data_IF_434434596612
#
_entry.id   IF_434434596612
#
_cell.length_a   1.000
_cell.length_b   1.000
_cell.length_c   1.000
_cell.angle_alpha   90.00
_cell.angle_beta   90.00
_cell.angle_gamma   90.00
#
_symmetry.space_group_name_H-M   'P 1'
#
loop_
_entity.id
_entity.type
_entity.pdbx_description
1 polymer ?
#
# COMPACT_ATOMS: atom_id res chain seq x y z
N UNK A 1 -67.94 9.33 30.21
CA UNK A 1 -67.07 10.69 29.18
C UNK A 1 -65.81 10.19 28.15
N UNK A 2 -66.45 10.92 27.29
CA UNK A 2 -65.59 10.22 25.61
C UNK A 2 -64.19 9.44 25.60
N UNK A 3 -64.12 8.25 25.43
CA UNK A 3 -64.28 7.70 23.82
C UNK A 3 -63.66 8.60 22.93
N UNK A 4 -62.66 8.20 22.68
CA UNK A 4 -62.23 8.61 20.89
C UNK A 4 -61.33 6.75 20.56
N UNK A 5 -61.26 6.34 19.36
CA UNK A 5 -61.38 4.95 19.00
C UNK A 5 -60.96 5.43 17.41
N UNK A 6 -59.60 5.08 17.66
CA UNK A 6 -59.26 5.09 15.50
C UNK A 6 -59.38 3.99 14.81
N UNK A 7 -60.02 4.25 14.14
CA UNK A 7 -60.46 2.92 13.38
C UNK A 7 -59.08 2.11 12.50
N UNK A 8 -58.66 1.51 11.91
CA UNK A 8 -57.70 0.41 11.09
C UNK A 8 -58.63 0.70 9.89
N UNK A 9 -58.33 0.84 8.65
CA UNK A 9 -59.43 0.41 8.02
C UNK A 9 -58.11 -0.28 6.53
N UNK A 10 -58.71 -1.60 6.44
CA UNK A 10 -58.29 -2.70 5.35
C UNK A 10 -59.20 -2.34 4.50
N UNK A 11 -58.14 -2.26 2.92
CA UNK A 11 -58.37 -2.62 1.68
C UNK A 11 -57.73 -3.22 0.84
N UNK A 12 -58.24 -4.44 0.95
CA UNK A 12 -58.10 -5.82 -0.15
C UNK A 12 -58.38 -5.23 -1.43
N UNK A 13 -58.03 -5.26 -2.68
CA UNK A 13 -58.30 -5.34 -3.72
C UNK A 13 -58.15 -6.17 -4.84
N UNK A 14 -58.42 -7.53 -5.01
CA UNK A 14 -58.17 -8.00 -6.01
C UNK A 14 -57.84 -7.78 -7.37
N UNK A 15 -57.52 -8.14 -8.00
CA UNK A 15 -56.77 -8.01 -9.40
C UNK A 15 -56.21 -9.49 -10.22
N UNK A 16 -56.56 -9.33 -11.53
CA UNK A 16 -57.04 -10.71 -12.52
C UNK A 16 -56.14 -11.71 -12.93
N UNK A 17 -55.79 -13.00 -13.34
CA UNK A 17 -55.22 -13.67 -14.05
C UNK A 17 -55.40 -13.63 -15.44
N UNK A 18 -54.71 -13.28 -16.45
CA UNK A 18 -54.59 -13.14 -17.54
C UNK A 18 -53.17 -13.78 -18.44
N UNK A 19 -53.63 -14.73 -19.23
CA UNK A 19 -52.69 -15.90 -19.98
C UNK A 19 -52.74 -14.89 -21.40
N UNK A 20 -51.41 -14.45 -21.78
CA UNK A 20 -51.68 -14.03 -22.85
C UNK A 20 -49.59 -14.69 -23.50
N UNK A 21 -49.96 -16.32 -24.48
CA UNK A 21 -48.89 -16.30 -25.35
C UNK A 21 -48.16 -15.74 -25.94
N UNK A 22 -47.46 -15.05 -26.61
CA UNK A 22 -46.37 -14.74 -27.78
C UNK A 22 -45.36 -15.71 -27.39
N UNK A 23 -45.16 -16.43 -28.60
CA UNK A 23 -43.94 -16.57 -29.95
C UNK A 23 -43.25 -15.78 -30.15
N UNK A 24 -41.68 -15.84 -29.66
CA UNK A 24 -40.83 -14.79 -30.72
C UNK A 24 -39.94 -15.72 -31.01
N UNK A 25 -39.45 -15.83 -32.49
CA UNK A 25 -38.79 -16.88 -32.60
C UNK A 25 -37.33 -16.90 -32.86
N UNK A 26 -36.52 -18.01 -32.16
CA UNK A 26 -35.02 -17.98 -32.42
C UNK A 26 -34.38 -17.76 -33.70
N UNK A 27 -33.53 -16.21 -33.73
CA UNK A 27 -32.41 -16.17 -34.66
C UNK A 27 -31.19 -16.59 -34.16
N UNK A 28 -30.64 -17.75 -34.46
CA UNK A 28 -29.66 -18.34 -34.69
C UNK A 28 -28.26 -17.32 -35.78
N UNK A 29 -27.96 -16.42 -34.89
CA UNK A 29 -26.49 -16.16 -36.17
C UNK A 29 -25.66 -16.39 -35.26
N UNK A 30 -24.97 -17.29 -36.61
CA UNK A 30 -23.73 -17.75 -36.57
C UNK A 30 -22.19 -16.91 -36.26
N UNK A 31 -22.04 -17.03 -35.03
CA UNK A 31 -20.47 -16.01 -34.94
C UNK A 31 -19.59 -16.92 -35.76
N UNK A 32 -19.24 -15.87 -36.83
CA UNK A 32 -18.18 -16.24 -37.26
C UNK A 32 -16.76 -16.04 -35.92
N UNK A 33 -15.93 -16.62 -36.17
CA UNK A 33 -14.70 -16.40 -35.74
C UNK A 33 -13.69 -15.80 -36.51
N UNK A 34 -13.58 -14.66 -35.91
CA UNK A 34 -12.42 -13.32 -36.79
C UNK A 34 -11.18 -13.61 -35.66
N UNK A 35 -10.22 -14.34 -36.41
CA UNK A 35 -8.84 -13.95 -35.66
C UNK A 35 -8.41 -12.65 -35.31
N UNK A 36 -7.88 -12.17 -34.26
CA UNK A 36 -7.72 -10.56 -33.86
C UNK A 36 -5.95 -11.17 -34.61
N UNK A 37 -5.50 -10.33 -35.52
CA UNK A 37 -3.85 -10.33 -35.59
C UNK A 37 -3.80 -8.71 -35.09
N UNK A 38 -3.15 -9.12 -33.86
CA UNK A 38 -2.37 -7.76 -33.37
C UNK A 38 -2.09 -6.54 -34.49
N UNK A 39 -2.68 -5.54 -34.47
CA UNK A 39 -2.18 -4.50 -34.89
C UNK A 39 -1.39 -3.39 -34.47
N UNK A 40 -0.09 -3.69 -34.87
CA UNK A 40 1.01 -2.86 -33.95
C UNK A 40 0.52 -1.31 -34.19
N UNK A 41 0.26 -0.58 -32.75
CA UNK A 41 0.41 0.95 -32.79
C UNK A 41 1.72 1.48 -32.96
N UNK A 42 2.14 2.54 -34.00
CA UNK A 42 3.28 3.08 -33.73
C UNK A 42 3.65 3.92 -32.07
N UNK A 43 4.32 3.41 -31.19
CA UNK A 43 4.95 4.02 -30.35
C UNK A 43 5.46 5.59 -30.83
N UNK A 44 4.99 6.58 -29.58
CA UNK A 44 5.11 8.17 -29.87
C UNK A 44 6.68 8.40 -29.65
N UNK A 45 7.32 9.30 -29.84
CA UNK A 45 8.75 9.24 -30.14
C UNK A 45 8.71 9.67 -28.55
N UNK A 46 9.72 9.42 -27.93
CA UNK A 46 10.28 9.06 -26.57
C UNK A 46 10.90 10.13 -26.51
N UNK A 47 10.53 11.18 -25.69
CA UNK A 47 11.27 12.40 -24.77
C UNK A 47 12.71 11.97 -24.25
N UNK A 48 13.69 12.12 -25.25
CA UNK A 48 14.59 12.00 -25.18
C UNK A 48 15.04 12.33 -22.81
N UNK A 49 15.29 11.41 -22.28
CA UNK A 49 15.71 11.65 -20.56
C UNK A 49 16.67 12.11 -20.84
N UNK A 50 17.05 13.44 -20.39
CA UNK A 50 18.82 13.45 -20.64
C UNK A 50 19.59 12.58 -20.05
N UNK A 51 20.66 12.02 -20.49
CA UNK A 51 21.57 11.19 -20.26
C UNK A 51 22.23 10.76 -18.69
N UNK A 52 21.99 10.06 -18.03
CA UNK A 52 22.49 10.20 -16.67
C UNK A 52 23.85 10.11 -16.82
N UNK A 53 24.55 11.22 -15.68
CA UNK A 53 25.94 11.50 -16.13
C UNK A 53 26.49 10.59 -14.92
N UNK A 54 27.69 9.40 -15.05
CA UNK A 54 28.12 8.63 -14.44
C UNK A 54 29.29 9.50 -13.46
N UNK A 55 28.33 9.54 -12.61
CA UNK A 55 28.29 10.09 -10.63
C UNK A 55 29.14 8.92 -9.98
N UNK A 56 30.82 8.96 -10.10
CA UNK A 56 31.05 8.01 -8.97
C UNK A 56 30.49 8.53 -7.30
N UNK A 57 29.84 7.37 -6.84
CA UNK A 57 29.46 7.21 -5.60
C UNK A 57 30.37 6.75 -4.85
N UNK A 58 31.04 6.98 -3.72
CA UNK A 58 31.91 6.57 -2.56
C UNK A 58 30.66 6.31 -1.97
N UNK A 59 30.50 4.83 -0.90
CA UNK A 59 30.33 4.31 0.15
C UNK A 59 29.53 4.26 0.41
N UNK A 60 28.05 4.19 0.18
CA UNK A 60 27.05 3.90 0.67
C UNK A 60 26.00 3.06 0.69
N UNK A 61 26.12 2.08 -0.64
CA UNK A 61 25.24 1.42 -0.90
C UNK A 61 24.77 0.17 -0.40
N UNK A 62 23.93 -0.23 0.06
CA UNK A 62 23.28 -0.91 0.92
C UNK A 62 23.27 -2.16 0.21
N UNK A 63 23.37 -2.21 -1.40
CA UNK A 63 23.08 -3.11 -2.15
C UNK A 63 23.57 -2.75 -3.55
N UNK A 64 24.96 -2.73 -3.99
CA UNK A 64 25.52 -2.27 -5.30
C UNK A 64 24.98 -3.37 -6.62
N UNK A 65 24.34 -4.55 -5.82
CA UNK A 65 23.49 -5.22 -7.31
C UNK A 65 22.53 -4.90 -8.46
N UNK A 66 21.84 -3.83 -7.61
CA UNK A 66 20.59 -3.42 -8.13
C UNK A 66 20.46 -1.98 -9.12
N UNK A 67 22.00 -1.55 -8.97
CA UNK A 67 21.99 -0.24 -9.34
C UNK A 67 21.84 -0.23 -11.05
N UNK A 68 21.94 -1.44 -11.65
CA UNK A 68 21.55 -1.34 -13.28
C UNK A 68 20.31 -1.27 -13.70
N UNK A 69 19.03 -1.28 -12.84
CA UNK A 69 17.66 -0.97 -13.40
C UNK A 69 17.36 0.38 -12.63
N UNK A 70 18.37 1.41 -12.25
CA UNK A 70 18.36 2.57 -12.29
C UNK A 70 17.50 3.52 -13.35
N UNK A 71 16.98 4.16 -13.94
CA UNK A 71 16.30 5.30 -14.60
C UNK A 71 15.48 4.20 -16.16
N UNK A 72 15.28 3.28 -15.70
CA UNK A 72 14.15 2.47 -16.35
C UNK A 72 12.89 2.38 -16.45
N UNK A 73 12.24 3.19 -17.00
CA UNK A 73 10.60 3.26 -16.30
C UNK A 73 10.03 1.78 -16.80
N UNK A 74 9.87 1.38 -15.26
CA UNK A 74 9.27 0.19 -14.75
C UNK A 74 8.62 -0.64 -15.78
N UNK A 75 7.46 -0.11 -16.73
CA UNK A 75 6.41 -0.61 -17.26
C UNK A 75 7.02 -1.32 -18.43
N UNK A 76 8.26 -0.96 -18.36
CA UNK A 76 8.75 -1.74 -19.85
C UNK A 76 9.12 -2.98 -19.12
N UNK A 77 9.31 -3.07 -17.91
CA UNK A 77 10.54 -4.47 -17.36
C UNK A 77 9.42 -5.27 -16.38
N UNK A 78 9.06 -4.97 -15.29
CA UNK A 78 7.67 -5.50 -14.45
C UNK A 78 6.48 -4.45 -14.05
N UNK A 79 5.49 -5.09 -15.02
CA UNK A 79 3.93 -4.02 -15.10
C UNK A 79 3.65 -4.89 -13.32
N UNK A 80 3.80 -6.35 -12.70
CA UNK A 80 2.93 -6.54 -12.12
C UNK A 80 3.62 -6.18 -10.74
N UNK A 81 4.65 -5.70 -10.67
CA UNK A 81 5.26 -4.98 -9.43
C UNK A 81 4.87 -3.79 -9.39
N UNK A 82 4.69 -3.15 -10.23
CA UNK A 82 3.98 -1.54 -9.99
C UNK A 82 2.33 -1.68 -9.79
N UNK A 83 1.64 -2.52 -10.39
CA UNK A 83 0.49 -2.68 -9.78
C UNK A 83 0.32 -3.07 -8.91
N UNK A 84 1.25 -3.87 -7.94
CA UNK A 84 1.59 -4.43 -6.18
C UNK A 84 1.28 -2.83 -5.63
N UNK A 85 2.52 -1.95 -5.90
CA UNK A 85 3.20 -0.72 -5.52
C UNK A 85 1.61 0.30 -5.06
N UNK A 86 0.65 0.31 -6.66
CA UNK A 86 0.06 1.17 -6.75
C UNK A 86 -1.42 0.86 -5.78
N UNK A 87 -1.75 -0.89 -5.77
CA UNK A 87 -2.51 -1.73 -5.07
C UNK A 87 -2.65 -0.89 -3.20
N UNK A 88 -1.44 -0.76 -2.87
CA UNK A 88 -0.48 -1.29 -1.48
C UNK A 88 -0.93 0.51 -1.52
N UNK A 89 -0.88 1.44 -2.77
CA UNK A 89 -0.66 2.75 -2.00
C UNK A 89 -2.49 2.68 -1.57
N UNK A 90 -3.35 2.27 -2.69
CA UNK A 90 -4.68 2.67 -2.47
C UNK A 90 -5.12 1.61 -1.19
N UNK A 91 -4.42 0.87 -0.44
CA UNK A 91 -4.81 0.59 0.67
C UNK A 91 -4.73 1.50 2.00
N UNK A 92 -3.21 1.67 2.00
CA UNK A 92 -2.51 3.04 2.84
C UNK A 92 -3.73 4.37 2.71
N UNK A 93 -3.95 5.06 1.78
CA UNK A 93 -4.90 6.01 1.55
C UNK A 93 -6.20 5.53 1.90
N UNK A 94 -6.40 4.61 1.93
CA UNK A 94 -8.35 4.25 2.13
C UNK A 94 -8.33 3.81 4.19
N UNK A 95 -6.97 3.82 4.84
CA UNK A 95 -6.89 3.97 6.41
C UNK A 95 -7.82 5.34 6.90
N UNK A 96 -7.59 6.20 6.18
CA UNK A 96 -7.54 7.54 6.71
C UNK A 96 -9.77 7.70 6.34
N UNK A 97 -10.05 6.57 5.48
CA UNK A 97 -11.63 7.03 5.26
C UNK A 97 -12.08 5.58 5.57
N UNK A 98 -13.34 5.18 4.35
CA UNK A 98 -14.44 4.23 4.60
C UNK A 98 -13.97 2.73 3.84
N UNK A 99 -12.87 2.37 4.03
CA UNK A 99 -12.04 1.33 3.29
C UNK A 99 -13.29 0.24 2.97
N UNK A 100 -14.24 0.16 4.31
CA UNK A 100 -15.15 -0.94 3.99
C UNK A 100 -16.41 -0.84 2.97
N UNK A 101 -16.35 0.21 2.69
CA UNK A 101 -17.13 0.80 1.90
C UNK A 101 -17.27 0.93 0.54
N UNK A 102 -15.45 1.74 0.41
CA UNK A 102 -15.41 1.78 -0.71
C UNK A 102 -14.22 0.64 -1.33
N UNK A 103 -12.93 0.02 -0.65
CA UNK A 103 -12.71 -1.10 -1.13
C UNK A 103 -13.00 -2.16 -2.13
N UNK A 104 -14.15 -2.32 -1.21
CA UNK A 104 -14.96 -3.31 -2.02
C UNK A 104 -15.16 -3.13 -3.64
N UNK A 105 -14.85 -1.57 -4.14
CA UNK A 105 -15.43 -0.81 -5.10
C UNK A 105 -14.69 -0.83 -6.11
N UNK A 106 -12.89 -1.08 -5.67
CA UNK A 106 -11.91 -1.48 -6.32
C UNK A 106 -11.35 -2.96 -6.35
N UNK A 107 -11.31 -3.40 -5.78
CA UNK A 107 -10.96 -4.94 -4.79
C UNK A 107 -12.19 -5.56 -5.45
N UNK A 108 -12.82 -5.89 -6.61
CA UNK A 108 -14.12 -6.64 -7.09
C UNK A 108 -14.30 -7.85 -7.10
N UNK A 109 -12.85 -8.90 -6.75
CA UNK A 109 -12.63 -10.16 -6.57
C UNK A 109 -13.06 -10.34 -5.14
N UNK A 110 -13.24 -9.33 -4.38
CA UNK A 110 -13.25 -9.79 -2.91
C UNK A 110 -12.74 -8.56 -2.22
N UNK A 111 -13.03 -8.48 -0.73
CA UNK A 111 -12.45 -7.34 0.11
C UNK A 111 -12.75 -8.03 1.58
N UNK A 112 -12.16 -8.27 2.33
CA UNK A 112 -12.68 -8.84 3.53
C UNK A 112 -11.84 -8.57 4.68
N UNK A 113 -12.20 -7.77 5.61
CA UNK A 113 -11.55 -7.45 6.90
C UNK A 113 -11.15 -8.46 7.91
N UNK A 114 -10.31 -8.95 7.91
CA UNK A 114 -10.49 -9.64 8.92
C UNK A 114 -10.04 -9.90 10.56
N UNK A 115 -9.21 -8.25 10.61
CA UNK A 115 -9.51 -7.30 12.16
C UNK A 115 -9.34 -6.03 11.74
N UNK A 116 -10.03 -5.02 12.45
CA UNK A 116 -9.15 -3.51 12.64
C UNK A 116 -8.66 -3.74 14.11
N UNK A 117 -7.89 -2.46 14.40
CA UNK A 117 -7.27 -2.11 15.37
C UNK A 117 -7.55 -0.25 16.06
N UNK A 118 -7.22 -0.22 17.35
CA UNK A 118 -6.97 0.90 17.56
C UNK A 118 -6.68 1.09 18.97
N UNK A 119 -5.15 1.80 19.31
CA UNK A 119 -4.98 1.91 20.53
C UNK A 119 -5.42 3.38 21.23
N UNK A 120 -4.92 2.53 22.62
CA UNK A 120 -5.26 3.99 23.16
C UNK A 120 -3.85 5.39 22.89
N UNK A 121 -2.71 4.61 22.36
CA UNK A 121 -2.18 6.07 22.37
C UNK A 121 -2.06 6.36 20.56
N UNK A 122 -3.36 5.69 19.80
CA UNK A 122 -4.07 6.88 18.83
C UNK A 122 -3.29 5.63 17.82
N UNK A 123 -2.63 4.68 17.67
CA UNK A 123 -2.58 3.96 15.93
C UNK A 123 -3.68 3.18 15.84
N UNK A 124 -3.53 3.05 14.71
CA UNK A 124 -5.46 2.62 14.11
C UNK A 124 -4.55 1.66 12.69
N UNK A 125 -5.50 1.20 12.29
CA UNK A 125 -5.43 0.18 11.13
C UNK A 125 -6.38 -0.95 10.85
N UNK A 126 -6.24 -1.95 9.78
CA UNK A 126 -6.71 -3.00 9.63
C UNK A 126 -6.02 -4.10 9.02
N UNK A 127 -6.09 -5.44 9.14
CA UNK A 127 -5.67 -6.64 7.92
C UNK A 127 -6.97 -6.61 7.52
N UNK A 128 -7.05 -7.11 6.11
CA UNK A 128 -7.73 -7.55 4.79
C UNK A 128 -7.12 -8.50 4.30
N UNK A 129 -7.99 -9.53 3.61
CA UNK A 129 -7.61 -10.60 2.71
C UNK A 129 -8.62 -9.66 1.36
N UNK A 130 -7.64 -9.98 0.25
CA UNK A 130 -7.71 -9.37 -0.72
C UNK A 130 -7.29 -10.89 -1.98
N UNK A 131 -8.43 -11.62 -2.41
CA UNK A 131 -8.42 -12.58 -3.56
C UNK A 131 -8.20 -12.31 -4.67
N UNK A 132 -7.95 -11.03 -4.67
CA UNK A 132 -7.39 -10.54 -6.26
C UNK A 132 -5.85 -9.97 -5.98
N UNK A 133 -5.52 -10.06 -5.01
CA UNK A 133 -3.84 -9.68 -4.97
C UNK A 133 -3.17 -10.75 -4.51
N UNK A 134 -4.18 -11.99 -3.82
CA UNK A 134 -3.83 -13.46 -3.38
C UNK A 134 -3.14 -12.97 -1.97
N UNK A 135 -3.86 -12.08 -1.35
CA UNK A 135 -2.87 -11.39 -0.01
C UNK A 135 -3.52 -11.21 1.12
N UNK A 136 -2.95 -11.28 1.87
CA UNK A 136 -3.21 -11.11 3.17
C UNK A 136 -2.70 -9.48 3.57
N UNK A 137 -3.03 -8.27 4.14
CA UNK A 137 -2.80 -7.28 4.00
C UNK A 137 -2.75 -6.54 5.26
N UNK A 138 -1.19 -6.40 5.87
CA UNK A 138 -1.31 -5.66 7.09
C UNK A 138 -1.73 -3.88 6.70
N UNK A 139 -2.28 -3.29 6.90
CA UNK A 139 -2.66 -1.39 6.84
C UNK A 139 -2.25 -0.87 7.85
N UNK A 140 -1.30 0.43 7.99
CA UNK A 140 -1.23 0.82 9.05
C UNK A 140 -1.69 2.66 9.10
N UNK A 141 -2.26 2.95 9.65
CA UNK A 141 -3.28 4.30 9.25
C UNK A 141 -2.00 5.23 10.17
N UNK A 142 -1.87 5.98 9.30
CA UNK A 142 -0.61 7.51 9.51
C UNK A 142 -1.21 8.58 11.08
N UNK A 143 0.10 8.34 11.84
CA UNK A 143 -0.32 9.46 13.25
C UNK A 143 -0.40 10.79 12.64
N UNK A 144 -1.33 11.66 12.85
CA UNK A 144 -1.70 13.05 12.51
C UNK A 144 -0.64 13.69 13.43
N UNK A 145 -0.24 13.98 14.35
CA UNK A 145 0.38 14.67 15.27
C UNK A 145 2.28 14.39 15.11
N UNK A 146 2.69 14.22 14.10
CA UNK A 146 4.27 13.33 14.15
C UNK A 146 5.24 14.06 15.21
N UNK A 147 4.66 15.43 14.71
CA UNK A 147 6.03 16.23 15.56
C UNK A 147 5.98 16.02 17.41
N UNK A 148 4.97 15.15 18.08
CA UNK A 148 4.60 14.88 19.54
C UNK A 148 5.41 13.43 19.29
N UNK A 149 5.85 12.96 17.99
CA UNK A 149 6.20 11.63 18.40
C UNK A 149 7.68 11.54 19.28
N UNK A 150 8.04 10.82 19.73
CA UNK A 150 9.69 10.71 20.37
C UNK A 150 10.17 10.31 19.27
N UNK A 151 11.29 10.89 18.70
CA UNK A 151 12.45 10.72 17.74
C UNK A 151 13.58 10.41 18.25
N UNK A 152 13.97 10.07 19.76
CA UNK A 152 15.09 9.22 20.59
C UNK A 152 15.06 8.15 19.91
N UNK A 153 16.45 7.42 20.04
CA UNK A 153 15.89 6.04 19.64
C UNK A 153 16.09 5.00 20.45
N UNK A 154 15.36 4.13 19.96
CA UNK A 154 14.85 3.01 20.76
C UNK A 154 15.20 1.64 20.17
N UNK A 155 16.07 0.76 21.05
CA UNK A 155 16.49 -0.14 20.26
C UNK A 155 15.35 -1.59 20.36
N UNK A 156 15.23 -2.15 18.92
CA UNK A 156 14.35 -3.25 18.51
C UNK A 156 14.66 -4.32 18.62
N UNK A 157 16.11 -5.01 18.96
CA UNK A 157 16.59 -6.32 19.28
C UNK A 157 15.58 -7.19 20.16
N UNK A 158 14.72 -6.61 20.95
CA UNK A 158 13.48 -7.40 21.73
C UNK A 158 12.68 -7.93 20.94
N UNK A 159 12.31 -7.30 19.44
CA UNK A 159 10.78 -7.67 18.62
C UNK A 159 11.81 -8.40 17.15
N UNK A 160 13.13 -7.92 17.02
CA UNK A 160 13.49 -8.32 15.39
C UNK A 160 14.25 -9.38 15.52
N UNK A 161 14.34 -10.42 15.59
CA UNK A 161 15.06 -11.85 15.25
C UNK A 161 16.62 -11.39 14.38
N UNK A 162 17.68 -11.42 15.33
CA UNK A 162 18.76 -11.54 14.51
C UNK A 162 18.91 -9.98 13.67
N UNK A 163 19.01 -9.09 14.53
CA UNK A 163 19.42 -7.57 14.60
C UNK A 163 19.96 -6.64 15.27
N UNK A 164 21.63 -7.28 15.20
CA UNK A 164 22.46 -6.58 16.63
C UNK A 164 22.58 -4.81 15.67
N UNK A 165 22.63 -4.18 17.19
CA UNK A 165 22.41 -2.61 17.00
C UNK A 165 21.27 -2.07 16.34
N UNK A 166 20.18 -2.99 16.25
CA UNK A 166 19.01 -2.34 15.11
C UNK A 166 17.81 -1.07 16.21
N UNK A 167 17.73 -0.03 15.43
CA UNK A 167 16.83 0.76 16.35
C UNK A 167 16.13 1.23 15.43
N UNK A 168 14.99 1.77 16.35
CA UNK A 168 13.94 2.65 15.96
C UNK A 168 13.66 4.44 16.85
N UNK A 169 12.87 4.93 15.75
CA UNK A 169 12.73 6.08 16.32
C UNK A 169 11.44 5.57 17.70
N UNK A 170 11.46 5.83 19.24
CA UNK A 170 10.97 5.23 19.90
C UNK A 170 9.08 5.55 19.88
N UNK A 171 8.90 6.86 19.63
CA UNK A 171 7.51 6.99 18.81
C UNK A 171 6.95 5.94 17.92
N UNK A 172 7.82 5.66 16.71
CA UNK A 172 7.27 4.45 15.87
C UNK A 172 7.12 3.08 16.59
N UNK A 173 8.03 2.94 17.87
CA UNK A 173 8.08 1.83 17.84
C UNK A 173 6.73 1.66 18.96
N UNK A 174 6.68 2.14 19.94
CA UNK A 174 5.78 2.56 20.50
C UNK A 174 4.30 2.63 20.21
N UNK A 175 4.42 2.99 18.94
CA UNK A 175 3.08 2.74 18.13
C UNK A 175 2.62 1.10 17.26
N UNK A 176 3.88 1.16 17.25
CA UNK A 176 3.88 -0.38 16.59
C UNK A 176 3.40 -1.42 17.86
N UNK A 177 4.13 -1.59 18.75
CA UNK A 177 3.97 -2.28 19.94
C UNK A 177 2.37 -2.40 20.60
N UNK A 178 2.15 -0.90 20.92
CA UNK A 178 0.28 -1.15 20.77
C UNK A 178 -0.51 -1.81 20.04
N UNK A 179 -0.11 -1.31 18.47
CA UNK A 179 -0.86 -1.64 17.24
C UNK A 179 -0.75 -3.46 17.61
N UNK A 180 0.23 -4.13 17.95
CA UNK A 180 0.64 -5.44 18.27
C UNK A 180 0.21 -6.08 19.42
N UNK A 181 0.23 -5.66 20.38
CA UNK A 181 -0.73 -6.08 21.51
C UNK A 181 -2.79 -5.77 21.51
N UNK A 182 -2.68 -4.91 20.48
CA UNK A 182 -4.34 -4.92 20.91
C UNK A 182 -4.84 -5.78 19.58
N UNK A 183 -3.82 -6.71 18.74
CA UNK A 183 -4.25 -7.28 17.57
C UNK A 183 -3.63 -9.05 18.29
N UNK A 184 -3.40 -9.31 19.62
CA UNK A 184 -2.91 -10.19 20.50
C UNK A 184 -1.46 -11.03 19.42
N UNK A 185 -0.61 -10.15 19.21
CA UNK A 185 0.02 -10.31 17.99
C UNK A 185 -0.08 -11.00 16.77
N UNK A 186 -1.14 -10.41 16.27
CA UNK A 186 -1.33 -10.64 14.69
C UNK A 186 -2.49 -12.14 14.99
N UNK A 187 -3.06 -12.83 15.81
CA UNK A 187 -3.27 -14.46 15.89
C UNK A 187 -4.49 -14.36 14.66
N UNK A 188 -5.23 -13.28 14.85
CA UNK A 188 -6.40 -13.48 13.52
C UNK A 188 -5.62 -13.92 11.80
N UNK A 189 -4.83 -13.12 11.90
CA UNK A 189 -3.95 -12.85 10.49
C UNK A 189 -3.50 -14.23 11.06
N UNK A 190 -2.44 -14.85 11.91
CA UNK A 190 -1.75 -15.88 11.49
C UNK A 190 -2.60 -17.08 11.32
N UNK A 191 -3.56 -16.72 12.15
CA UNK A 191 -4.38 -18.35 11.81
C UNK A 191 -4.88 -18.40 10.52
N UNK A 192 -5.62 -17.16 10.02
CA UNK A 192 -5.89 -16.91 8.32
C UNK A 192 -4.96 -17.28 7.54
N UNK A 193 -3.34 -17.01 7.79
CA UNK A 193 -2.46 -17.86 6.80
C UNK A 193 -2.43 -18.56 6.73
N UNK A 194 -2.76 -19.15 8.49
CA UNK A 194 -2.27 -21.01 8.55
C UNK A 194 -3.37 -21.62 8.07
N UNK A 195 -4.58 -21.10 7.72
CA UNK A 195 -5.64 -21.79 6.77
C UNK A 195 -5.97 -21.90 5.37
N UNK A 196 -5.42 -20.39 5.18
CA UNK A 196 -5.48 -20.26 3.36
C UNK A 196 -4.11 -20.08 2.75
N UNK A 197 -2.85 -20.44 3.41
CA UNK A 197 -1.80 -20.75 2.83
C UNK A 197 -0.95 -19.07 2.24
N UNK A 198 -2.01 -18.26 1.94
CA UNK A 198 -1.46 -16.92 1.29
C UNK A 198 -0.66 -15.74 2.18
N UNK A 199 -0.06 -15.27 1.14
CA UNK A 199 1.24 -14.80 1.50
C UNK A 199 0.70 -13.11 2.57
N UNK A 200 1.35 -12.83 3.45
CA UNK A 200 1.64 -11.33 3.78
C UNK A 200 1.85 -10.41 3.09
N UNK A 201 1.96 -9.07 3.32
CA UNK A 201 2.44 -8.13 3.10
C UNK A 201 1.87 -6.74 4.08
N UNK A 202 2.87 -6.23 4.24
CA UNK A 202 2.40 -4.64 5.22
C UNK A 202 2.38 -3.63 4.29
N UNK A 203 1.66 -2.84 4.75
CA UNK A 203 1.47 -1.56 3.64
C UNK A 203 1.30 0.24 4.74
N UNK A 204 1.54 1.11 4.76
CA UNK A 204 1.02 2.47 5.17
C UNK A 204 1.49 3.75 5.06
N UNK A 205 0.52 4.49 5.07
CA UNK A 205 1.05 5.95 4.90
C UNK A 205 1.31 7.24 5.81
N UNK A 206 2.96 8.21 5.14
CA UNK A 206 3.15 8.78 6.40
C UNK A 206 3.68 8.25 7.53
N UNK A 207 3.25 8.36 8.57
CA UNK A 207 3.84 8.24 9.64
C UNK A 207 3.22 6.56 9.69
N UNK A 208 2.00 6.16 9.30
CA UNK A 208 1.91 4.47 9.14
C UNK A 208 2.68 3.73 8.23
N UNK A 209 3.35 4.45 7.33
CA UNK A 209 4.72 3.44 6.52
C UNK A 209 5.73 3.84 7.32
N UNK A 210 5.63 4.48 8.35
CA UNK A 210 7.25 4.17 9.17
C UNK A 210 6.50 3.11 10.26
N UNK A 211 5.53 3.10 10.81
CA UNK A 211 4.87 1.78 11.20
C UNK A 211 5.13 0.28 10.27
N UNK A 212 4.22 0.56 9.42
CA UNK A 212 4.53 -0.25 8.25
C UNK A 212 6.15 -1.42 8.11
N UNK A 213 6.95 -0.21 8.28
CA UNK A 213 7.87 -0.65 7.63
C UNK A 213 8.96 -1.53 9.37
N UNK A 214 9.00 -1.45 10.05
CA UNK A 214 8.62 -1.73 11.92
C UNK A 214 8.03 -2.96 11.65
N UNK A 215 6.86 -3.05 11.20
CA UNK A 215 5.82 -3.77 11.65
C UNK A 215 6.67 -5.34 10.67
N UNK A 216 7.24 -4.68 9.50
CA UNK A 216 8.09 -5.54 8.37
C UNK A 216 9.07 -6.15 8.88
N UNK A 217 10.43 -5.59 9.75
CA UNK A 217 11.16 -6.13 10.38
C UNK A 217 10.90 -6.92 11.11
N UNK A 218 10.24 -7.11 12.41
CA UNK A 218 9.61 -7.86 13.38
C UNK A 218 8.85 -9.10 12.36
N UNK A 219 7.77 -9.00 12.02
CA UNK A 219 7.57 -9.97 11.13
C UNK A 219 8.17 -10.92 9.99
N UNK A 220 8.85 -9.77 9.20
CA UNK A 220 9.76 -10.56 8.07
C UNK A 220 10.68 -11.41 8.93
N UNK A 221 11.31 -11.01 10.35
CA UNK A 221 12.47 -11.73 10.44
C UNK A 221 11.28 -13.30 11.11
N UNK A 222 10.34 -13.52 11.46
CA UNK A 222 9.65 -14.67 11.84
C UNK A 222 8.90 -14.80 10.82
N UNK A 223 9.65 -14.57 9.47
CA UNK A 223 8.61 -14.78 8.00
C UNK A 223 7.46 -15.01 8.03
N UNK A 224 6.31 -13.91 8.44
CA UNK A 224 5.03 -14.41 8.63
C UNK A 224 4.83 -13.28 7.17
N UNK A 225 5.50 -11.76 7.36
CA UNK A 225 5.65 -10.71 6.27
C UNK A 225 6.56 -11.07 4.90
N UNK A 226 6.06 -11.34 4.00
CA UNK A 226 7.00 -11.37 2.70
C UNK A 226 6.99 -10.11 1.79
N UNK A 227 6.42 -9.21 1.82
CA UNK A 227 6.51 -7.79 0.91
C UNK A 227 6.22 -6.57 2.14
N UNK A 228 6.53 -5.53 1.98
CA UNK A 228 6.30 -4.25 2.55
C UNK A 228 6.45 -3.42 1.36
N UNK A 229 5.57 -2.48 1.93
CA UNK A 229 5.45 -0.91 0.92
C UNK A 229 4.92 -0.01 1.83
N UNK A 230 5.53 0.83 1.71
CA UNK A 230 5.61 2.34 2.45
C UNK A 230 5.28 3.29 1.54
N UNK A 231 4.23 4.30 1.89
CA UNK A 231 4.51 5.73 0.68
C UNK A 231 4.36 6.87 1.98
N UNK A 232 4.84 7.80 1.42
CA UNK A 232 5.41 8.84 1.81
C UNK A 232 6.26 8.79 3.67
N UNK A 233 6.92 7.85 3.47
CA UNK A 233 6.95 7.45 4.75
C UNK A 233 8.53 8.81 5.08
N UNK A 234 8.62 8.74 6.68
CA UNK A 234 10.28 9.44 7.12
C UNK A 234 10.70 8.56 7.11
N UNK A 235 12.13 9.26 7.57
CA UNK A 235 12.78 8.26 8.13
C UNK A 235 12.96 7.79 9.98
N UNK A 236 12.74 6.75 10.22
CA UNK A 236 12.60 6.12 11.18
C UNK A 236 13.68 4.77 12.09
N UNK A 237 14.31 4.44 11.01
CA UNK A 237 15.18 3.42 10.81
C UNK A 237 16.75 3.72 11.18
N UNK A 238 17.29 3.25 11.80
CA UNK A 238 18.75 3.71 12.08
C UNK A 238 19.88 2.37 10.62
N UNK A 239 20.82 2.69 10.61
CA UNK A 239 21.58 2.23 9.34
C UNK A 239 21.83 0.70 9.02
N UNK A 240 21.31 -0.43 10.96
CA UNK A 240 21.69 -1.42 11.53
C UNK A 240 19.78 -1.86 11.13
N UNK A 241 18.64 -1.21 11.09
CA UNK A 241 17.82 -1.78 10.83
C UNK A 241 17.92 -1.74 9.61
N UNK A 242 17.85 -0.75 8.77
CA UNK A 242 17.91 -0.48 7.34
C UNK A 242 18.39 -1.83 6.48
N UNK A 243 19.84 -2.01 6.85
CA UNK A 243 20.56 -2.96 6.29
C UNK A 243 19.43 -4.30 6.55
N UNK A 244 19.32 -4.31 7.78
CA UNK A 244 18.19 -5.69 8.45
C UNK A 244 17.24 -5.91 7.05
N UNK A 245 16.24 -4.89 6.95
CA UNK A 245 15.00 -4.50 6.43
C UNK A 245 15.45 -5.28 5.27
N UNK A 246 16.63 -4.59 4.59
CA UNK A 246 16.69 -4.93 2.95
C UNK A 246 17.36 -6.43 2.88
N UNK A 247 17.89 -6.60 3.74
CA UNK A 247 18.12 -7.97 3.60
C UNK A 247 17.53 -9.34 3.87
N UNK A 248 16.27 -8.70 4.87
CA UNK A 248 15.08 -9.93 4.42
C UNK A 248 14.20 -9.59 3.41
N UNK A 249 14.00 -8.41 2.58
CA UNK A 249 13.24 -8.69 1.77
C UNK A 249 13.91 -8.17 -0.07
N UNK A 250 15.50 -8.67 0.73
CA UNK A 250 16.04 -8.53 -0.85
C UNK A 250 16.50 -7.91 -1.57
N UNK A 251 15.92 -5.77 -1.37
CA UNK A 251 15.64 -5.16 -1.76
C UNK A 251 14.42 -4.83 -2.83
N UNK A 252 13.78 -5.96 -3.19
CA UNK A 252 12.91 -6.24 -4.63
C UNK A 252 11.60 -6.31 -3.68
N UNK A 253 11.39 -7.27 -2.65
CA UNK A 253 9.38 -7.42 -2.05
C UNK A 253 9.44 -6.27 -0.91
N UNK A 254 10.56 -4.86 -1.24
CA UNK A 254 10.24 -4.03 0.22
C UNK A 254 10.47 -3.16 -0.95
N UNK A 255 9.27 -2.25 -1.07
CA UNK A 255 9.32 -0.71 -2.08
C UNK A 255 8.77 0.54 -1.20
N UNK A 256 9.32 1.76 -0.97
CA UNK A 256 9.71 2.83 -0.45
C UNK A 256 9.04 3.73 -1.09
N UNK A 257 7.76 4.31 -1.80
CA UNK A 257 7.61 5.12 -2.44
C UNK A 257 7.12 6.65 -1.78
N UNK A 258 7.26 7.89 -2.70
CA UNK A 258 7.63 8.73 -2.54
C UNK A 258 7.27 9.56 -3.78
N UNK A 259 5.62 10.12 -3.42
CA UNK A 259 5.47 11.37 -4.66
C UNK A 259 6.61 12.57 -4.76
N UNK A 260 6.49 13.49 -5.55
CA UNK A 260 7.48 14.41 -5.81
C UNK A 260 7.45 15.35 -4.60
N UNK A 261 8.46 15.95 -4.36
CA UNK A 261 8.26 16.63 -3.10
C UNK A 261 7.21 16.54 -1.85
N UNK A 262 6.84 15.33 -1.79
CA UNK A 262 6.35 15.01 -0.29
C UNK A 262 7.29 15.75 0.81
N UNK A 263 6.66 16.41 1.40
CA UNK A 263 7.57 17.04 3.11
C UNK A 263 7.37 15.93 4.03
N UNK A 264 6.61 14.81 4.14
CA UNK A 264 6.50 13.75 5.12
C UNK A 264 7.99 13.16 4.81
N UNK A 265 8.21 12.60 3.55
CA UNK A 265 9.68 12.27 3.05
C UNK A 265 10.82 12.61 3.94
N UNK A 266 10.57 14.45 4.14
CA UNK A 266 12.21 14.71 4.74
C UNK A 266 11.75 15.42 6.24
N UNK A 267 10.79 14.98 6.47
CA UNK A 267 9.97 15.92 7.98
C UNK A 267 11.09 15.54 8.82
N UNK A 268 11.79 14.32 9.08
CA UNK A 268 12.62 13.83 9.88
C UNK A 268 14.34 13.67 9.05
N UNK A 269 15.02 14.52 9.43
CA UNK A 269 16.49 15.15 8.83
C UNK A 269 17.08 13.78 8.56
N UNK A 270 18.51 13.25 7.97
CA UNK A 270 18.95 12.44 7.72
C UNK A 270 19.96 12.51 8.34
N UNK A 271 20.45 11.40 9.66
CA UNK A 271 21.14 11.48 10.58
C UNK A 271 21.26 10.26 11.19
N UNK A 272 20.71 9.98 12.42
CA UNK A 272 20.41 9.32 13.09
C UNK A 272 19.40 7.56 12.27
N UNK A 273 18.56 8.31 11.48
CA UNK A 273 17.56 7.37 10.74
C UNK A 273 18.00 7.86 9.85
N UNK A 274 17.14 6.61 8.32
CA UNK A 274 17.31 6.67 7.22
C UNK A 274 16.34 5.72 6.61
N UNK A 275 16.04 6.07 5.01
CA UNK A 275 15.26 5.50 4.53
C UNK A 275 15.54 3.98 4.25
N UNK A 276 14.08 3.30 4.00
CA UNK A 276 14.27 1.92 3.75
C UNK A 276 13.69 1.65 2.46
N UNK A 277 13.84 0.40 2.28
CA UNK A 277 13.59 -0.66 0.96
C UNK A 277 13.90 0.14 -0.97
N UNK A 278 13.81 -0.60 -1.71
CA UNK A 278 14.02 -0.13 -2.97
C UNK A 278 12.91 1.08 -2.90
N UNK A 279 13.88 2.64 -3.71
CA UNK A 279 13.18 4.14 -3.46
C UNK A 279 12.44 3.97 -4.64
N UNK A 280 11.38 4.18 -4.91
CA UNK A 280 10.52 4.57 -5.97
C UNK A 280 9.64 5.76 -6.33
N UNK A 281 9.65 6.74 -7.54
CA UNK A 281 9.41 7.79 -6.91
C UNK A 281 8.21 7.74 -8.32
N UNK A 282 7.07 8.32 -7.81
CA UNK A 282 5.95 8.10 -8.32
C UNK A 282 5.71 10.41 -9.05
N UNK A 283 5.39 10.15 -10.08
CA UNK A 283 5.52 11.15 -10.86
C UNK A 283 4.81 11.30 -12.01
N UNK A 284 4.56 12.54 -13.04
CA UNK A 284 3.67 12.44 -14.15
C UNK A 284 2.22 12.96 -13.85
N UNK A 285 1.37 13.70 -14.69
CA UNK A 285 0.38 13.70 -14.80
C UNK A 285 -0.42 12.77 -14.10
N UNK A 286 -1.19 13.24 -12.83
CA UNK A 286 -2.16 12.34 -11.82
C UNK A 286 -1.40 11.25 -11.38
N UNK A 287 -0.06 11.59 -11.45
CA UNK A 287 0.43 10.53 -10.64
C UNK A 287 0.87 9.24 -11.43
N UNK A 288 0.67 9.32 -12.25
CA UNK A 288 0.46 7.63 -13.39
C UNK A 288 1.65 6.77 -13.09
N UNK A 289 3.07 7.51 -13.29
CA UNK A 289 4.33 7.17 -13.88
C UNK A 289 5.73 6.70 -12.83
N UNK A 290 5.95 5.61 -12.92
CA UNK A 290 7.14 5.70 -11.64
C UNK A 290 8.75 5.36 -11.90
N UNK A 291 9.70 5.94 -11.30
CA UNK A 291 10.60 5.76 -11.18
C UNK A 291 11.10 4.88 -10.44
N UNK A 292 12.22 4.13 -10.39
CA UNK A 292 13.19 3.15 -9.56
C UNK A 292 14.23 3.69 -9.29
N UNK A 293 14.77 4.18 -8.00
CA UNK A 293 15.75 4.28 -7.08
C UNK A 293 16.91 3.12 -6.88
N UNK A 294 17.04 2.32 -7.52
CA UNK A 294 17.94 1.06 -6.63
C UNK A 294 19.24 1.25 -5.99
N UNK A 295 19.52 0.63 -4.84
CA UNK A 295 20.83 0.76 -4.27
C UNK A 295 21.35 1.42 -3.29
N UNK A 296 20.33 3.05 -3.38
CA UNK A 296 20.65 4.30 -3.00
C UNK A 296 18.87 4.61 -1.75
N UNK A 297 18.56 4.38 -1.07
CA UNK A 297 17.30 4.48 -0.15
C UNK A 297 17.75 6.05 0.13
N UNK A 298 18.85 6.55 -0.09
CA UNK A 298 18.44 8.04 0.11
C UNK A 298 18.77 9.08 -1.07
N UNK A 299 18.58 8.35 -2.28
CA UNK A 299 18.42 8.99 -3.64
C UNK A 299 17.42 10.55 -4.03
N UNK A 300 18.47 11.76 -4.14
CA UNK A 300 17.63 12.42 -4.02
C UNK A 300 16.72 12.99 -4.69
N UNK A 301 16.83 12.07 -6.27
CA UNK A 301 15.89 11.76 -7.30
C UNK A 301 14.63 11.58 -7.17
N UNK A 302 15.05 10.49 -6.07
CA UNK A 302 13.84 9.70 -5.76
C UNK A 302 12.94 10.56 -4.82
N UNK A 303 13.44 10.81 -3.99
CA UNK A 303 12.73 11.27 -2.59
C UNK A 303 12.57 12.77 -2.31
N UNK A 304 12.99 13.43 -3.58
CA UNK A 304 12.44 15.11 -4.41
C UNK A 304 13.25 15.78 -2.59
N UNK A 305 12.66 17.20 -2.71
CA UNK A 305 13.17 18.05 -2.03
C UNK A 305 12.64 19.04 -0.44
N UNK A 306 11.23 17.83 -0.21
CA UNK A 306 10.55 17.53 0.94
C UNK A 306 9.87 19.00 1.41
N UNK A 307 9.13 19.74 0.12
CA UNK A 307 8.48 20.63 0.71
C UNK A 307 6.98 21.02 0.25
N UNK A 308 6.23 19.67 -0.22
CA UNK A 308 5.06 20.01 -0.65
C UNK A 308 4.14 19.15 0.28
N UNK A 309 3.31 19.91 1.06
CA UNK A 309 2.05 19.50 1.82
C UNK A 309 1.32 18.38 1.14
N UNK A 310 0.67 19.49 0.15
CA UNK A 310 -0.04 18.78 -0.86
C UNK A 310 -0.03 17.72 -1.57
N UNK A 311 0.84 17.10 -2.10
CA UNK A 311 1.65 16.29 -2.60
C UNK A 311 1.70 14.89 -1.34
N UNK A 312 2.06 15.14 -0.20
CA UNK A 312 1.64 14.14 0.61
C UNK A 312 0.14 13.66 0.87
N UNK A 313 -0.81 14.42 -0.15
CA UNK A 313 -2.46 13.57 0.47
C UNK A 313 -2.58 12.84 -0.84
N UNK A 314 -2.03 12.53 -1.64
CA UNK A 314 -2.10 12.07 -2.71
C UNK A 314 -0.99 10.67 -3.13
N UNK A 315 -1.11 9.28 -3.33
CA UNK A 315 -0.42 8.61 -3.85
C UNK A 315 -1.21 7.14 -4.48
N UNK A 316 -1.52 7.92 -6.25
CA UNK A 316 -2.31 7.16 -6.87
C UNK A 316 -3.43 7.49 -6.60
N UNK A 317 -3.83 8.04 -5.22
CA UNK A 317 -5.45 8.75 -4.41
C UNK A 317 -5.22 9.22 -3.77
N UNK A 318 -6.51 9.86 -3.73
CA UNK A 318 -6.57 11.12 -2.41
C UNK A 318 -6.63 10.10 -1.04
N UNK A 319 -5.97 10.69 -0.53
CA UNK A 319 -5.97 10.23 1.15
C UNK A 319 -7.85 10.37 1.29
N UNK A 320 -7.90 9.09 2.55
CA UNK A 320 -9.08 8.34 2.42
C UNK A 320 -10.03 8.26 1.65
N UNK A 321 -9.55 7.81 0.27
CA UNK A 321 -10.35 7.10 -0.16
C UNK A 321 -9.30 5.68 -0.70
N UNK A 322 -9.82 4.63 -1.43
CA UNK A 322 -9.47 3.57 -2.32
C UNK A 322 -9.49 3.23 -3.84
N UNK A 323 -9.24 3.75 -4.22
CA UNK A 323 -8.73 4.37 -5.37
C UNK A 323 -10.07 3.41 -6.53
N UNK A 324 -9.20 3.42 -7.89
CA UNK A 324 -10.01 3.14 -9.11
C UNK A 324 -10.38 2.16 -9.33
N UNK A 325 -10.83 0.72 -9.53
CA UNK A 325 -10.87 -0.57 -10.25
C UNK A 325 -9.97 -0.20 -11.50
N UNK A 326 -8.62 -0.93 -11.13
CA UNK A 326 -7.84 -1.18 -12.58
C UNK A 326 -8.57 -2.02 -13.73
N UNK A 327 -8.55 -1.21 -14.82
CA UNK A 327 -8.89 -2.12 -15.81
C UNK A 327 -7.85 -3.44 -16.19
N UNK A 328 -8.36 -4.33 -16.54
CA UNK A 328 -8.15 -5.27 -16.27
C UNK A 328 -7.47 -6.03 -17.77
N UNK A 329 -7.37 -5.13 -18.83
CA UNK A 329 -6.99 -4.87 -20.20
C UNK A 329 -5.62 -5.60 -20.61
#
# INVERSE_FOLDING_TARGET
MHIAALALLVFLTSIPTSTAFLKRGLVVQKLKTRSLECETRPVPPSAKLPAANPFTYQNTSIQPKWEYLNGIPWYNNDAYQQHNSRLHSYLSMSAYGNYKHDCPKTFTTGFEILQEFNTSIGQSGYAALIPQMKNIVLVFKGYGEYQLLDWDTASIEDIVDNCKGCEAAQGIKSLYISAKEATKDWDVVRKEVAKSKLRVSVTGHGIGGAVSALAALDLGSKKLVTHSYNQGMPRALNLASVSRYDSLFQGLASQSLSTENDFMVKSIPKGTFFHVGTKVKIFGENQKELINCFGNNENKTCIGNGKNITNHKTYFTEIATCGDAMDTN
#
